data_IF_483199701997
#
_entry.id   IF_483199701997
#
_cell.length_a   1.000
_cell.length_b   1.000
_cell.length_c   1.000
_cell.angle_alpha   90.00
_cell.angle_beta   90.00
_cell.angle_gamma   90.00
#
_symmetry.space_group_name_H-M   'P 1'
#
loop_
_entity.id
_entity.type
_entity.pdbx_description
1 polymer ?
#
# COMPACT_ATOMS: atom_id res chain seq x y z
N UNK A 1 3.15 -11.95 21.57
CA UNK A 1 2.67 -13.30 20.25
C UNK A 1 1.67 -14.20 21.00
N UNK A 2 2.02 -14.93 22.37
CA UNK A 2 1.18 -16.03 22.24
C UNK A 2 -0.30 -15.29 22.83
N UNK A 3 -0.78 -14.71 22.95
CA UNK A 3 -2.12 -13.78 23.45
C UNK A 3 -2.69 -13.49 22.29
N UNK A 4 -2.04 -12.96 21.24
CA UNK A 4 -2.22 -13.26 19.82
C UNK A 4 -3.23 -14.41 19.39
N UNK A 5 -1.87 -15.31 19.36
CA UNK A 5 -2.50 -17.00 18.66
C UNK A 5 -3.54 -17.33 19.30
N UNK A 6 -3.66 -17.42 20.47
CA UNK A 6 -5.00 -17.94 21.78
C UNK A 6 -6.33 -16.94 21.13
N UNK A 7 -5.92 -15.10 21.87
CA UNK A 7 -7.13 -15.02 20.88
C UNK A 7 -7.73 -15.53 19.26
N UNK A 8 -7.13 -15.53 18.54
CA UNK A 8 -7.17 -16.24 17.16
C UNK A 8 -8.16 -17.32 17.15
N UNK A 9 -7.37 -18.43 18.38
CA UNK A 9 -8.01 -19.63 18.72
C UNK A 9 -9.00 -19.26 18.97
N UNK A 10 -9.45 -19.04 19.87
CA UNK A 10 -10.42 -18.80 20.70
C UNK A 10 -11.86 -17.98 20.13
N UNK A 11 -11.48 -17.29 18.89
CA UNK A 11 -12.30 -16.41 17.75
C UNK A 11 -12.35 -17.86 16.52
N UNK A 12 -11.92 -18.78 16.39
CA UNK A 12 -12.04 -19.24 15.35
C UNK A 12 -11.35 -18.19 14.08
N UNK A 13 -10.10 -17.46 14.46
CA UNK A 13 -10.10 -16.61 13.09
C UNK A 13 -8.45 -16.45 12.90
N UNK A 14 -8.52 -16.28 11.71
CA UNK A 14 -7.38 -15.51 10.77
C UNK A 14 -7.11 -14.11 10.89
N UNK A 15 -6.54 -13.76 11.28
CA UNK A 15 -5.74 -12.01 10.87
C UNK A 15 -5.32 -11.92 9.60
N UNK A 16 -5.56 -10.95 9.30
CA UNK A 16 -4.61 -10.51 7.71
C UNK A 16 -3.51 -9.40 7.92
N UNK A 17 -2.80 -9.69 7.22
CA UNK A 17 -1.61 -8.37 7.82
C UNK A 17 -1.02 -8.17 6.32
N UNK A 18 -0.86 -6.97 6.13
CA UNK A 18 0.55 -6.45 5.34
C UNK A 18 1.34 -6.31 5.90
N UNK A 19 2.44 -6.91 5.22
CA UNK A 19 3.98 -6.96 5.67
C UNK A 19 4.96 -5.57 4.72
N UNK A 20 5.07 -4.41 5.30
CA UNK A 20 5.84 -3.58 5.14
C UNK A 20 7.70 -3.40 5.21
N UNK A 21 8.43 -3.84 4.35
CA UNK A 21 9.49 -3.57 4.22
C UNK A 21 9.68 -2.76 3.16
N UNK A 22 10.27 -1.74 3.71
CA UNK A 22 10.72 -0.36 2.42
C UNK A 22 12.16 -0.81 1.99
N UNK A 23 12.99 -1.86 3.09
CA UNK A 23 14.32 -1.79 2.52
C UNK A 23 14.59 -3.46 1.20
N UNK A 24 13.50 -4.01 1.53
CA UNK A 24 13.50 -5.39 0.58
C UNK A 24 12.41 -5.08 -0.61
N UNK A 25 11.18 -4.53 -0.30
CA UNK A 25 9.72 -4.75 -1.03
C UNK A 25 9.54 -3.28 -1.04
N UNK A 26 10.39 -2.10 -1.73
CA UNK A 26 10.00 -0.56 -1.76
C UNK A 26 8.41 -0.37 -1.82
N UNK A 27 7.48 0.16 -1.83
CA UNK A 27 6.10 0.40 -1.59
C UNK A 27 6.41 1.63 -2.44
N UNK A 28 4.92 2.28 -3.63
CA UNK A 28 5.17 3.43 -4.06
C UNK A 28 5.12 4.42 -2.79
N UNK A 29 4.18 4.12 -1.67
CA UNK A 29 3.97 5.14 -1.16
C UNK A 29 5.47 5.43 0.09
N UNK A 30 6.14 5.80 0.58
CA UNK A 30 7.47 5.62 1.31
C UNK A 30 7.28 5.18 2.78
N UNK A 31 7.69 4.48 3.13
CA UNK A 31 7.60 4.07 4.81
C UNK A 31 8.62 3.96 5.66
N UNK A 32 9.10 4.69 6.39
CA UNK A 32 10.30 4.82 6.85
C UNK A 32 10.92 3.74 7.62
N UNK A 33 10.19 2.92 8.05
CA UNK A 33 10.28 1.63 8.96
C UNK A 33 9.75 0.51 8.80
N UNK A 34 10.08 -0.76 8.49
CA UNK A 34 9.14 -2.03 8.84
C UNK A 34 8.13 -2.27 9.76
N UNK A 35 7.12 -2.51 9.36
CA UNK A 35 5.86 -2.78 10.03
C UNK A 35 5.17 -3.90 9.75
N UNK A 36 4.33 -4.17 10.61
CA UNK A 36 3.25 -5.66 10.19
C UNK A 36 2.02 -4.41 10.56
N UNK A 37 1.28 -4.27 8.90
CA UNK A 37 -0.11 -4.04 9.96
C UNK A 37 -1.54 -4.91 9.34
N UNK A 38 -2.22 -4.94 10.57
CA UNK A 38 -3.31 -5.76 10.78
C UNK A 38 -4.40 -4.77 9.61
N UNK A 39 -4.83 -5.53 9.16
CA UNK A 39 -5.70 -4.92 8.24
C UNK A 39 -6.94 -5.34 8.70
N UNK A 40 -7.19 -6.57 8.86
CA UNK A 40 -8.64 -7.70 9.19
C UNK A 40 -8.15 -8.99 10.65
N UNK A 41 -9.38 -8.96 10.96
CA UNK A 41 -9.41 -10.30 11.27
C UNK A 41 -10.72 -11.06 11.20
N UNK A 42 -10.37 -11.96 10.07
CA UNK A 42 -11.64 -12.73 9.35
C UNK A 42 -12.10 -14.21 10.35
N UNK A 43 -13.08 -14.55 10.63
CA UNK A 43 -13.83 -15.43 11.10
C UNK A 43 -13.84 -16.97 10.20
N UNK A 44 -13.07 -17.96 10.63
CA UNK A 44 -12.98 -19.15 9.92
C UNK A 44 -14.58 -19.65 9.68
N UNK A 45 -15.19 -19.33 8.90
CA UNK A 45 -16.64 -20.07 8.92
C UNK A 45 -16.81 -20.16 7.50
N UNK A 46 -17.67 -21.09 6.81
CA UNK A 46 -18.45 -20.70 6.18
C UNK A 46 -18.80 -19.47 4.79
N UNK A 47 -19.32 -18.76 6.52
CA UNK A 47 -19.87 -16.98 6.23
C UNK A 47 -18.58 -16.27 6.40
N UNK A 48 -17.93 -15.68 5.16
CA UNK A 48 -17.69 -14.38 5.33
C UNK A 48 -17.62 -13.61 6.61
N UNK A 49 -16.88 -13.47 7.20
CA UNK A 49 -17.26 -12.00 8.09
C UNK A 49 -15.72 -11.54 9.40
N UNK A 50 -15.71 -10.05 9.12
CA UNK A 50 -14.61 -9.87 9.28
C UNK A 50 -14.74 -9.43 11.00
N UNK A 51 -14.36 -9.63 11.61
CA UNK A 51 -14.45 -9.94 13.29
C UNK A 51 -13.93 -7.67 13.69
N UNK A 52 -14.40 -7.42 14.55
CA UNK A 52 -14.01 -6.12 15.41
C UNK A 52 -12.10 -6.18 15.89
N UNK A 53 -11.20 -5.26 15.27
CA UNK A 53 -10.01 -5.80 15.28
C UNK A 53 -9.57 -5.18 16.83
N UNK A 54 -10.63 -4.26 18.04
CA UNK A 54 -10.27 -3.96 18.58
C UNK A 54 -9.86 -4.52 20.04
N UNK A 55 -10.07 -5.95 20.00
CA UNK A 55 -9.49 -7.11 20.49
C UNK A 55 -8.09 -7.38 20.42
N UNK A 56 -7.84 -7.64 19.30
CA UNK A 56 -6.36 -7.90 19.21
C UNK A 56 -5.66 -6.74 19.34
N UNK A 57 -5.82 -5.37 19.32
CA UNK A 57 -5.06 -4.22 19.95
C UNK A 57 -5.17 -4.29 21.15
N UNK A 58 -6.08 -4.51 21.74
CA UNK A 58 -6.21 -4.38 23.44
C UNK A 58 -5.09 -5.58 23.92
N UNK A 59 -4.96 -6.97 23.31
CA UNK A 59 -3.76 -7.80 23.39
C UNK A 59 -2.72 -7.29 23.31
N UNK A 60 -2.07 -6.59 22.10
CA UNK A 60 -0.93 -5.87 22.15
C UNK A 60 -0.55 -4.40 22.61
N UNK A 61 -1.87 -3.86 23.18
CA UNK A 61 -1.45 -1.87 23.61
C UNK A 61 0.23 -2.65 24.45
N UNK A 62 1.05 -1.36 24.05
CA UNK A 62 2.05 -1.08 24.32
C UNK A 62 2.88 -2.52 24.31
N UNK A 63 2.90 -3.30 23.24
CA UNK A 63 4.03 -3.67 22.76
C UNK A 63 4.25 -3.55 20.95
N UNK A 64 3.37 -2.75 20.52
CA UNK A 64 3.99 -2.03 18.88
C UNK A 64 4.19 -3.59 18.12
N UNK A 65 3.20 -4.04 18.11
CA UNK A 65 4.03 -5.63 17.10
C UNK A 65 3.04 -5.28 15.95
N UNK A 66 2.07 -4.22 15.91
CA UNK A 66 1.50 -4.43 14.40
C UNK A 66 1.10 -3.09 14.49
N UNK A 67 0.84 -2.45 13.50
CA UNK A 67 0.08 -0.73 13.38
C UNK A 67 -1.59 -1.41 12.71
N UNK A 68 -2.51 -0.50 12.61
CA UNK A 68 -3.20 -0.48 11.86
C UNK A 68 -3.77 0.68 11.06
N UNK A 69 -4.62 0.99 10.05
CA UNK A 69 -4.80 1.44 8.60
C UNK A 69 -5.64 2.69 9.89
N UNK A 70 -5.45 3.91 9.50
CA UNK A 70 -6.25 4.82 10.28
C UNK A 70 -7.91 4.85 9.84
N UNK A 71 -8.35 4.63 10.56
CA UNK A 71 -10.01 4.50 10.68
C UNK A 71 -11.24 6.04 10.85
N UNK A 72 -11.90 6.11 9.58
CA UNK A 72 -13.02 6.95 10.01
C UNK A 72 -14.48 6.61 9.46
N UNK A 73 -15.10 7.47 10.20
CA UNK A 73 -16.37 7.41 10.14
C UNK A 73 -17.29 8.00 9.38
N UNK A 74 -18.08 8.07 8.03
CA UNK A 74 -18.42 8.34 7.11
C UNK A 74 -19.74 8.30 7.74
N UNK A 75 -20.41 9.98 7.55
CA UNK A 75 -21.91 9.86 8.35
C UNK A 75 -22.77 9.84 7.34
N UNK A 76 -22.51 10.87 6.18
CA UNK A 76 -23.27 11.17 5.09
C UNK A 76 -22.90 10.82 4.05
N UNK A 77 -23.84 11.35 2.81
CA UNK A 77 -22.86 11.15 1.00
C UNK A 77 -21.99 12.25 0.80
N UNK A 78 -22.51 13.16 1.01
CA UNK A 78 -21.51 14.47 1.27
C UNK A 78 -19.65 14.49 2.16
N UNK A 79 -19.62 14.16 3.12
CA UNK A 79 -18.68 13.42 3.74
C UNK A 79 -17.98 12.51 2.85
N UNK A 80 -18.93 11.65 2.22
CA UNK A 80 -18.45 10.19 1.28
C UNK A 80 -17.71 10.69 0.33
N UNK A 81 -18.01 11.59 -0.43
CA UNK A 81 -17.40 12.34 -2.20
C UNK A 81 -16.68 12.88 -1.45
N UNK A 82 -16.59 13.85 -0.27
CA UNK A 82 -15.27 14.44 0.39
C UNK A 82 -14.00 13.37 0.30
N UNK A 83 -14.51 12.12 1.00
CA UNK A 83 -13.14 11.33 1.31
C UNK A 83 -12.93 10.59 -0.05
N UNK A 84 -13.59 10.09 -0.69
CA UNK A 84 -13.19 9.33 -2.22
C UNK A 84 -13.01 10.41 -2.91
N UNK A 85 -12.96 12.10 -2.98
CA UNK A 85 -12.42 13.05 -3.70
C UNK A 85 -10.80 13.26 -2.87
N UNK A 86 -10.82 13.27 -1.93
CA UNK A 86 -9.61 13.25 -0.86
C UNK A 86 -8.39 12.32 -1.28
N UNK A 87 -9.13 10.98 -1.20
CA UNK A 87 -8.29 10.03 -1.21
C UNK A 87 -7.79 9.78 -2.61
N UNK A 88 -8.83 10.05 -4.44
CA UNK A 88 -8.28 10.12 -5.61
C UNK A 88 -7.15 11.29 -5.93
N UNK A 89 -7.50 12.20 -4.96
CA UNK A 89 -6.51 13.32 -5.01
C UNK A 89 -4.92 13.41 -3.99
N UNK A 90 -4.85 12.85 -3.45
CA UNK A 90 -3.84 12.42 -2.36
C UNK A 90 -2.38 12.12 -3.19
N UNK A 91 -1.08 12.34 -2.83
CA UNK A 91 -0.32 12.55 -2.98
C UNK A 91 0.89 11.28 -2.25
N UNK A 92 0.32 11.34 -1.31
CA UNK A 92 1.15 10.90 -0.30
C UNK A 92 0.36 9.64 0.05
N UNK A 93 -0.89 9.00 -0.04
CA UNK A 93 -1.52 7.91 0.42
C UNK A 93 -1.52 6.93 -0.88
N UNK A 94 -1.59 5.19 -1.18
CA UNK A 94 -2.01 4.36 -1.77
C UNK A 94 -3.71 4.89 -2.41
N UNK A 95 -4.02 5.14 -1.15
CA UNK A 95 -5.59 5.53 -1.59
C UNK A 95 -6.53 5.30 -0.50
N UNK A 96 -7.94 4.83 -0.29
CA UNK A 96 -8.57 4.62 1.00
C UNK A 96 -9.26 2.79 0.47
N UNK A 97 -9.83 2.59 1.95
CA UNK A 97 -10.87 1.61 1.61
C UNK A 97 -11.74 1.78 2.22
N UNK A 98 -13.62 2.04 1.99
CA UNK A 98 -14.66 1.94 1.85
C UNK A 98 -15.19 0.80 2.49
N UNK A 99 -15.22 0.41 3.57
CA UNK A 99 -16.06 -0.31 4.17
C UNK A 99 -17.92 0.11 4.37
N UNK A 100 -19.09 -0.84 4.07
CA UNK A 100 -20.72 -0.79 4.04
C UNK A 100 -20.52 -1.81 6.12
N UNK A 101 -21.92 -1.26 6.47
CA UNK A 101 -22.49 -2.27 7.43
C UNK A 101 -22.67 -3.53 7.30
N UNK A 102 -22.24 -3.97 5.49
CA UNK A 102 -22.79 -5.26 5.22
C UNK A 102 -20.99 -5.87 5.34
N UNK A 103 -20.07 -4.95 5.22
CA UNK A 103 -18.84 -5.42 4.99
C UNK A 103 -18.41 -5.30 3.54
N UNK A 104 -19.48 -5.13 2.72
CA UNK A 104 -18.79 -4.74 1.53
C UNK A 104 -17.68 -3.55 1.37
N UNK A 105 -16.68 -4.06 0.58
CA UNK A 105 -15.72 -3.50 0.45
C UNK A 105 -15.23 -3.11 -1.16
N UNK A 106 -14.90 -1.82 -0.85
CA UNK A 106 -14.33 -0.94 -2.13
C UNK A 106 -13.20 -0.36 -1.60
N UNK A 107 -12.13 -0.61 -2.80
CA UNK A 107 -10.71 0.35 -2.58
C UNK A 107 -11.24 1.23 -3.74
N UNK A 108 -10.23 2.30 -3.48
CA UNK A 108 -10.24 3.73 -4.02
C UNK A 108 -8.66 4.00 -4.15
N UNK A 109 -8.40 3.84 -5.39
CA UNK A 109 -6.66 4.32 -5.19
C UNK A 109 -6.63 5.83 -5.74
N UNK A 110 -5.74 6.02 -4.98
CA UNK A 110 -5.32 7.89 -5.49
C UNK A 110 -4.90 7.31 -7.62
N UNK A 111 -4.86 8.89 -7.72
CA UNK A 111 -4.52 8.96 -8.76
C UNK A 111 -3.08 9.08 -9.25
N UNK A 112 -2.51 9.69 -8.25
CA UNK A 112 -1.03 9.46 -8.50
C UNK A 112 -0.35 7.53 -8.41
N UNK A 113 -0.84 7.43 -7.25
CA UNK A 113 -0.29 5.61 -7.34
C UNK A 113 -0.74 4.85 -8.48
N UNK A 114 -2.01 5.25 -9.20
CA UNK A 114 -2.21 4.83 -9.84
C UNK A 114 -1.02 4.81 -11.52
N UNK A 115 -0.75 5.88 -11.35
CA UNK A 115 0.04 6.63 -12.47
C UNK A 115 1.70 5.98 -12.64
N UNK A 116 1.96 6.45 -11.22
CA UNK A 116 3.14 5.47 -10.81
C UNK A 116 3.42 4.18 -11.04
N UNK A 117 2.40 3.22 -10.72
CA UNK A 117 2.45 1.79 -10.57
C UNK A 117 2.40 2.01 -12.42
N UNK A 118 1.20 2.29 -13.26
CA UNK A 118 1.43 2.14 -14.29
C UNK A 118 2.36 2.12 -15.20
N UNK A 119 3.77 2.66 -14.54
CA UNK A 119 4.60 3.08 -15.23
C UNK A 119 6.05 1.75 -15.08
N UNK A 120 5.60 0.92 -13.85
CA UNK A 120 6.72 -0.17 -13.78
C UNK A 120 6.94 -1.12 -14.71
N UNK A 121 6.18 -1.54 -15.71
CA UNK A 121 6.39 -2.32 -17.00
C UNK A 121 7.02 -1.43 -17.93
N UNK A 122 6.69 -0.06 -18.41
CA UNK A 122 7.30 0.92 -19.43
C UNK A 122 8.89 0.96 -18.85
N UNK A 123 9.01 1.25 -17.48
CA UNK A 123 10.38 1.62 -17.18
C UNK A 123 11.15 -0.11 -16.90
N UNK A 124 10.60 -1.06 -16.83
CA UNK A 124 11.03 -2.33 -17.07
C UNK A 124 11.32 -2.81 -18.15
N UNK A 125 10.96 -2.44 -19.22
CA UNK A 125 11.20 -2.34 -20.75
C UNK A 125 12.47 -1.57 -20.92
N UNK A 126 12.10 -0.20 -21.28
CA UNK A 126 13.41 0.80 -21.55
C UNK A 126 14.60 0.17 -20.43
N UNK A 127 14.59 -0.10 -18.88
CA UNK A 127 15.83 -0.73 -18.18
C UNK A 127 16.87 -2.37 -19.44
N UNK A 128 15.48 -3.48 -19.56
CA UNK A 128 16.03 -4.44 -20.77
C UNK A 128 16.54 -4.17 -22.05
N UNK A 129 16.49 -2.38 -22.37
CA UNK A 129 16.99 -2.08 -23.59
C UNK A 129 16.03 -2.13 -24.91
N UNK A 130 14.51 -2.37 -24.23
CA UNK A 130 12.83 -2.16 -25.05
C UNK A 130 12.86 -0.61 -24.96
N UNK A 131 12.57 0.12 -25.99
CA UNK A 131 11.74 1.29 -26.24
C UNK A 131 10.00 1.00 -25.67
N UNK A 132 9.94 1.75 -24.97
CA UNK A 132 8.23 1.96 -24.49
C UNK A 132 7.91 3.56 -24.51
N UNK A 133 6.94 3.99 -25.20
CA UNK A 133 6.17 5.32 -25.22
C UNK A 133 5.82 5.92 -23.62
N UNK A 134 5.50 4.93 -23.23
CA UNK A 134 4.82 5.48 -21.89
C UNK A 134 5.96 6.01 -20.71
N UNK A 135 6.88 5.62 -20.89
CA UNK A 135 8.44 5.62 -20.27
C UNK A 135 8.87 7.21 -20.58
N UNK A 136 9.04 8.11 -22.01
CA UNK A 136 9.26 8.51 -22.46
C UNK A 136 9.25 9.69 -21.75
N UNK A 137 7.82 10.41 -21.24
CA UNK A 137 7.38 11.63 -20.50
C UNK A 137 8.65 11.71 -18.65
N UNK A 138 8.94 10.56 -18.28
CA UNK A 138 9.83 10.41 -17.08
C UNK A 138 11.13 10.39 -17.52
N UNK A 139 11.42 9.93 -18.43
CA UNK A 139 12.59 9.37 -19.23
C UNK A 139 13.36 11.39 -19.48
N UNK A 140 12.37 12.15 -20.14
CA UNK A 140 12.42 13.12 -20.59
C UNK A 140 12.49 14.63 -19.22
N UNK A 141 11.66 14.12 -18.32
CA UNK A 141 11.78 14.30 -16.59
C UNK A 141 13.32 14.24 -15.91
N UNK A 142 13.81 13.18 -16.41
CA UNK A 142 14.75 12.90 -15.31
C UNK A 142 16.12 13.26 -16.50
N UNK A 143 16.41 13.63 -17.44
CA UNK A 143 17.01 14.47 -18.25
C UNK A 143 17.40 15.68 -17.90
N UNK A 144 16.03 16.22 -17.98
CA UNK A 144 16.44 18.01 -17.24
C UNK A 144 16.49 17.98 -16.24
N UNK A 145 16.60 16.94 -15.08
CA UNK A 145 17.26 17.33 -13.90
C UNK A 145 18.47 16.75 -13.50
N UNK A 146 19.26 16.82 -14.97
CA UNK A 146 20.47 15.74 -15.21
C UNK A 146 20.51 14.42 -14.62
N UNK A 147 19.37 13.63 -14.50
CA UNK A 147 19.46 11.84 -14.00
C UNK A 147 19.59 11.46 -15.02
N UNK A 148 19.66 9.95 -14.93
CA UNK A 148 18.83 8.63 -15.92
C UNK A 148 18.14 7.99 -14.77
N UNK A 149 17.67 6.77 -15.65
CA UNK A 149 17.35 5.80 -14.84
C UNK A 149 17.87 5.04 -14.19
N UNK A 150 19.37 5.09 -14.49
CA UNK A 150 20.17 4.11 -13.57
C UNK A 150 20.17 4.67 -11.99
N UNK A 151 20.40 5.75 -12.19
CA UNK A 151 20.54 6.71 -10.65
C UNK A 151 19.11 6.13 -9.59
N UNK A 152 18.43 5.77 -10.36
CA UNK A 152 16.83 4.90 -9.48
C UNK A 152 16.92 3.37 -9.46
N UNK A 153 18.02 2.91 -9.81
CA UNK A 153 18.17 1.04 -9.54
C UNK A 153 18.17 0.97 -8.26
N UNK A 154 17.32 -0.73 -8.05
CA UNK A 154 17.15 -1.06 -6.75
C UNK A 154 17.52 -2.37 -7.37
N UNK A 155 18.31 -3.46 -6.44
CA UNK A 155 18.61 -4.62 -6.46
C UNK A 155 17.95 -5.67 -5.59
N UNK A 156 17.20 -6.38 -6.04
CA UNK A 156 16.33 -7.11 -4.64
C UNK A 156 17.22 -8.47 -4.42
N UNK A 157 16.79 -9.21 -2.73
CA UNK A 157 17.85 -10.30 -2.40
C UNK A 157 18.16 -11.17 -3.12
N UNK A 158 17.32 -11.21 -4.46
CA UNK A 158 18.02 -12.14 -5.19
C UNK A 158 18.93 -12.06 -6.36
N UNK A 159 19.14 -10.90 -6.13
CA UNK A 159 19.89 -10.25 -7.32
C UNK A 159 19.27 -9.36 -8.71
N UNK A 160 18.09 -9.65 -8.59
CA UNK A 160 16.95 -8.80 -9.66
C UNK A 160 16.95 -7.19 -9.53
N UNK A 161 17.32 -7.04 -10.66
CA UNK A 161 17.14 -5.13 -10.97
C UNK A 161 16.47 -5.10 -11.09
N UNK A 162 15.29 -3.54 -10.47
CA UNK A 162 14.32 -3.30 -11.01
C UNK A 162 14.51 -1.45 -10.79
N UNK A 163 13.33 -0.86 -11.24
CA UNK A 163 13.22 0.63 -10.78
C UNK A 163 12.93 1.03 -9.28
N UNK A 164 13.44 1.67 -8.47
CA UNK A 164 12.85 2.39 -7.71
C UNK A 164 11.19 3.57 -7.64
N UNK A 165 10.47 2.98 -7.87
CA UNK A 165 9.23 3.24 -7.96
C UNK A 165 9.15 4.91 -7.38
N UNK A 166 9.55 4.66 -5.61
CA UNK A 166 9.09 5.63 -4.63
C UNK A 166 10.01 6.62 -5.46
N UNK A 167 11.51 6.21 -5.41
CA UNK A 167 12.35 7.55 -5.55
C UNK A 167 12.24 8.01 -6.95
N UNK A 168 11.74 7.57 -8.01
CA UNK A 168 11.29 8.23 -9.22
C UNK A 168 10.01 8.87 -9.36
N UNK A 169 9.34 8.50 -8.49
CA UNK A 169 7.86 9.21 -8.48
C UNK A 169 7.84 10.33 -8.30
N UNK A 170 8.59 11.46 -8.10
CA UNK A 170 8.99 13.20 -8.07
C UNK A 170 8.75 13.46 -9.93
N UNK A 171 9.33 12.94 -10.23
CA UNK A 171 9.64 12.88 -11.90
C UNK A 171 8.38 12.36 -12.84
N UNK A 172 7.43 11.86 -12.20
CA UNK A 172 6.12 11.19 -12.56
C UNK A 172 5.38 12.21 -12.53
N UNK A 173 5.14 13.03 -13.71
CA UNK A 173 4.75 14.46 -13.81
C UNK A 173 2.64 14.03 -14.21
#
# INVERSE_FOLDING_TARGET
MKQFITLLAEKNASALFEVIDPHVDPHIVQYDDPMLMLLDLVQNTEEFTILDTTDAEAVFEGNNFFTRPEVYMVEDEDALRDAVSGAKNSLTTEGVVLRDANNLTVMVKSNRYKKVKSLRGPLARTLNGKEDERALPVLASLAKAGKSLDDFLVEDVQGNISVDLPKISPYIS
#
